data_IF_047169990284
#
_entry.id   IF_047169990284
#
_cell.length_a   1.000
_cell.length_b   1.000
_cell.length_c   1.000
_cell.angle_alpha   90.00
_cell.angle_beta   90.00
_cell.angle_gamma   90.00
#
_symmetry.space_group_name_H-M   'P 1'
#
loop_
_entity.id
_entity.type
_entity.pdbx_description
1 polymer ?
#
# COMPACT_ATOMS: atom_id res chain seq x y z
N UNK A 1 -0.19 19.61 -16.51
CA UNK A 1 -0.51 21.00 -15.72
C UNK A 1 -1.50 21.94 -16.80
N UNK A 2 -0.47 22.11 -17.62
CA UNK A 2 -1.68 23.03 -18.72
C UNK A 2 -2.86 22.22 -19.56
N UNK A 3 -2.48 21.17 -19.36
CA UNK A 3 -3.86 20.48 -20.27
C UNK A 3 -5.16 20.09 -19.00
N UNK A 4 -4.57 20.01 -18.14
CA UNK A 4 -5.66 20.08 -17.17
C UNK A 4 -6.65 21.19 -16.83
N UNK A 5 -5.49 22.68 -16.46
CA UNK A 5 -6.48 23.29 -16.72
C UNK A 5 -7.18 23.94 -17.85
N UNK A 6 -6.75 23.41 -19.37
CA UNK A 6 -7.42 24.07 -20.26
C UNK A 6 -8.40 23.12 -20.30
N UNK A 7 -8.85 21.76 -20.02
CA UNK A 7 -9.67 20.70 -20.20
C UNK A 7 -10.89 21.69 -18.81
N UNK A 8 -10.36 22.08 -18.07
CA UNK A 8 -11.35 22.38 -17.02
C UNK A 8 -12.06 24.01 -17.05
N UNK A 9 -10.81 24.79 -18.11
CA UNK A 9 -11.92 25.98 -19.15
C UNK A 9 -12.72 25.74 -19.81
N UNK A 10 -12.52 24.50 -20.70
CA UNK A 10 -13.42 24.14 -21.98
C UNK A 10 -14.47 23.93 -21.23
N UNK A 11 -14.64 23.00 -20.29
CA UNK A 11 -16.48 23.23 -19.08
C UNK A 11 -16.75 24.28 -18.62
N UNK A 12 -15.96 25.25 -18.90
CA UNK A 12 -16.36 26.50 -17.94
C UNK A 12 -15.98 26.52 -16.41
N UNK A 13 -15.33 25.68 -16.13
CA UNK A 13 -14.78 25.80 -14.81
C UNK A 13 -13.29 26.08 -14.99
N UNK A 14 -13.65 27.51 -13.62
CA UNK A 14 -12.27 28.80 -13.53
C UNK A 14 -11.61 28.16 -12.51
N UNK A 15 -10.35 28.18 -12.43
CA UNK A 15 -9.61 27.74 -11.29
C UNK A 15 -8.55 28.72 -10.85
N UNK A 16 -8.10 29.46 -9.50
CA UNK A 16 -7.70 30.31 -9.08
C UNK A 16 -5.89 30.53 -9.00
N UNK A 17 -6.02 28.94 -8.53
CA UNK A 17 -4.58 28.30 -8.50
C UNK A 17 -4.41 26.72 -8.75
N UNK A 18 -3.25 26.34 -9.45
CA UNK A 18 -2.90 24.59 -9.35
C UNK A 18 -1.63 24.83 -8.95
N UNK A 19 -1.20 23.43 -8.04
CA UNK A 19 0.33 23.22 -7.54
C UNK A 19 -0.10 22.00 -8.31
N UNK A 20 1.17 21.09 -8.08
CA UNK A 20 1.88 19.72 -8.89
C UNK A 20 2.85 19.40 -7.78
N UNK A 21 2.72 18.10 -7.18
CA UNK A 21 2.98 17.22 -6.49
C UNK A 21 3.51 16.26 -7.46
N UNK A 22 4.85 16.07 -7.97
CA UNK A 22 5.22 14.58 -8.39
C UNK A 22 5.76 13.62 -7.01
N UNK A 23 5.01 12.54 -7.02
CA UNK A 23 5.21 11.20 -6.01
C UNK A 23 5.77 10.27 -7.03
N UNK A 24 6.49 9.21 -6.57
CA UNK A 24 6.84 7.97 -6.93
C UNK A 24 5.86 7.42 -8.39
N UNK A 25 4.68 6.93 -8.45
CA UNK A 25 3.61 6.26 -9.30
C UNK A 25 2.93 7.52 -9.77
N UNK A 26 2.07 8.77 -8.93
CA UNK A 26 1.18 9.38 -9.06
C UNK A 26 1.33 10.77 -8.83
N UNK A 27 0.91 12.06 -10.30
CA UNK A 27 1.60 13.12 -9.74
C UNK A 27 -0.26 13.95 -9.11
N UNK A 28 0.23 14.77 -7.99
CA UNK A 28 -0.99 15.21 -7.38
C UNK A 28 -0.93 16.41 -7.65
N UNK A 29 -2.22 17.26 -8.78
CA UNK A 29 -2.43 18.14 -8.88
C UNK A 29 -3.68 18.91 -8.01
N UNK A 30 -2.97 19.64 -6.81
CA UNK A 30 -3.96 20.43 -6.25
C UNK A 30 -4.39 22.13 -6.73
N UNK A 31 -5.80 21.69 -7.05
CA UNK A 31 -6.39 22.83 -7.54
C UNK A 31 -7.53 23.77 -6.44
N UNK A 32 -7.21 24.89 -5.89
CA UNK A 32 -8.41 26.12 -6.04
C UNK A 32 -9.27 26.12 -7.00
N UNK A 33 -10.55 25.94 -6.90
CA UNK A 33 -11.11 26.90 -7.62
C UNK A 33 -11.80 27.91 -7.49
N UNK A 34 -12.40 28.54 -8.56
CA UNK A 34 -12.97 30.05 -8.41
C UNK A 34 -13.77 29.97 -7.67
N UNK A 35 -14.26 31.47 -6.37
CA UNK A 35 -15.68 31.40 -6.01
C UNK A 35 -16.96 31.16 -6.98
N UNK A 36 -17.63 30.21 -6.39
CA UNK A 36 -19.24 29.85 -7.18
C UNK A 36 -18.90 28.95 -7.95
N UNK A 37 -17.85 28.08 -8.31
CA UNK A 37 -17.82 27.04 -8.57
C UNK A 37 -17.77 25.73 -7.70
N UNK A 38 -18.84 25.18 -8.03
CA UNK A 38 -19.62 23.64 -7.23
C UNK A 38 -18.77 22.48 -7.49
N UNK A 39 -17.94 21.71 -6.46
CA UNK A 39 -17.40 20.78 -6.20
C UNK A 39 -17.59 19.35 -7.34
N UNK A 40 -19.10 19.27 -6.93
CA UNK A 40 -19.61 18.44 -8.17
C UNK A 40 -19.70 18.60 -9.07
N UNK A 41 -19.21 19.51 -9.66
CA UNK A 41 -19.22 19.34 -11.45
C UNK A 41 -17.97 19.27 -11.97
N UNK A 42 -17.00 19.36 -10.66
CA UNK A 42 -15.70 19.25 -10.96
C UNK A 42 -15.49 17.76 -10.78
N UNK A 43 -16.10 16.73 -9.75
CA UNK A 43 -16.49 15.38 -9.62
C UNK A 43 -16.64 14.60 -11.16
N UNK A 44 -18.04 15.06 -11.46
CA UNK A 44 -18.12 14.51 -12.50
C UNK A 44 -17.67 14.81 -13.84
N UNK A 45 -16.23 15.49 -14.22
CA UNK A 45 -15.76 15.59 -15.08
C UNK A 45 -14.74 14.14 -15.16
N UNK A 46 -14.50 13.94 -14.58
CA UNK A 46 -13.57 12.63 -13.86
C UNK A 46 -12.76 11.65 -15.11
N UNK A 47 -13.52 11.23 -16.17
CA UNK A 47 -13.66 10.38 -17.37
C UNK A 47 -13.12 11.44 -18.11
N UNK A 48 -13.85 12.68 -18.35
CA UNK A 48 -13.76 13.51 -19.51
C UNK A 48 -11.82 13.93 -19.49
N UNK A 49 -11.86 14.27 -17.66
CA UNK A 49 -10.01 14.87 -17.60
C UNK A 49 -9.15 13.77 -17.83
N UNK A 50 -9.85 11.95 -17.44
CA UNK A 50 -8.87 11.43 -17.64
C UNK A 50 -8.39 10.84 -19.50
N UNK A 51 -9.06 11.01 -20.30
CA UNK A 51 -9.50 10.57 -21.62
C UNK A 51 -8.57 11.79 -22.15
N UNK A 52 -8.54 13.68 -21.77
CA UNK A 52 -8.23 14.52 -22.13
C UNK A 52 -6.70 14.41 -21.71
N UNK A 53 -5.96 13.56 -20.30
CA UNK A 53 -4.83 13.70 -20.27
C UNK A 53 -4.36 12.10 -21.19
N UNK A 54 -4.87 11.73 -21.39
CA UNK A 54 -5.09 10.19 -22.12
C UNK A 54 -3.87 8.89 -20.50
N UNK A 55 -4.81 9.50 -19.83
CA UNK A 55 -4.50 8.53 -18.44
C UNK A 55 -5.47 7.38 -18.22
N UNK A 56 -4.53 6.50 -17.89
CA UNK A 56 -5.97 5.15 -17.43
C UNK A 56 -6.68 4.80 -16.46
N UNK A 57 -6.66 6.24 -16.14
CA UNK A 57 -7.60 6.47 -15.18
C UNK A 57 -7.18 7.51 -14.26
N UNK A 58 -7.81 8.70 -13.77
CA UNK A 58 -7.31 9.51 -12.50
C UNK A 58 -8.52 9.21 -11.31
N UNK A 59 -7.91 9.63 -10.17
CA UNK A 59 -8.84 9.80 -9.04
C UNK A 59 -8.94 11.53 -8.77
N UNK A 60 -10.08 11.37 -8.20
CA UNK A 60 -10.29 13.10 -7.71
C UNK A 60 -10.74 13.16 -6.41
N UNK A 61 -9.99 13.67 -5.13
CA UNK A 61 -10.15 14.02 -4.36
C UNK A 61 -11.07 15.31 -4.05
N UNK A 62 -12.11 15.64 -3.70
CA UNK A 62 -12.31 16.65 -3.24
C UNK A 62 -13.47 16.65 -2.30
N UNK A 63 -13.31 17.36 -1.35
CA UNK A 63 -12.59 18.33 -0.79
C UNK A 63 -11.33 17.45 -0.34
N UNK A 64 -9.68 17.98 -0.27
CA UNK A 64 -8.70 17.73 0.34
C UNK A 64 -9.14 17.99 1.92
N UNK A 65 -8.87 16.87 2.69
CA UNK A 65 -8.81 16.74 4.08
C UNK A 65 -7.96 18.42 4.29
N UNK A 66 -8.51 19.36 5.11
CA UNK A 66 -8.42 20.00 5.82
C UNK A 66 -7.48 21.48 5.15
N UNK A 67 -7.67 21.19 3.31
CA UNK A 67 -7.22 22.15 2.77
C UNK A 67 -8.11 23.14 1.88
N UNK A 68 -9.36 22.63 1.96
CA UNK A 68 -10.28 23.12 1.11
C UNK A 68 -9.98 23.34 -0.37
N UNK A 69 -9.32 22.68 -0.90
CA UNK A 69 -8.76 22.39 -2.22
C UNK A 69 -9.20 21.21 -3.18
N UNK A 70 -9.35 21.20 -4.16
CA UNK A 70 -9.16 20.09 -5.15
C UNK A 70 -8.37 19.09 -5.60
N UNK A 71 -8.21 17.84 -5.59
CA UNK A 71 -6.94 16.94 -5.67
C UNK A 71 -7.24 16.22 -6.82
N UNK A 72 -6.34 15.84 -8.02
CA UNK A 72 -6.75 15.17 -9.17
C UNK A 72 -5.32 14.10 -8.72
N UNK A 73 -5.42 12.98 -9.02
CA UNK A 73 -4.21 12.56 -8.60
C UNK A 73 -4.27 11.84 -10.14
N UNK A 74 -3.29 11.79 -10.47
CA UNK A 74 -2.44 11.26 -12.23
C UNK A 74 -1.54 10.38 -12.40
N UNK A 75 -2.03 9.07 -12.64
CA UNK A 75 -0.55 8.18 -12.59
C UNK A 75 0.27 8.70 -13.71
N UNK A 76 1.59 8.42 -12.99
CA UNK A 76 2.98 8.92 -14.38
C UNK A 76 3.01 8.10 -15.08
N UNK A 77 3.29 8.38 -16.23
CA UNK A 77 3.61 7.86 -17.45
C UNK A 77 4.68 6.86 -17.47
N UNK A 78 5.47 7.39 -16.53
CA UNK A 78 6.88 6.10 -16.07
C UNK A 78 6.87 6.04 -14.64
N UNK A 79 6.33 5.11 -14.07
CA UNK A 79 6.00 4.97 -12.80
C UNK A 79 7.39 4.39 -12.17
N UNK A 80 7.58 5.18 -10.76
CA UNK A 80 9.38 5.36 -10.28
C UNK A 80 9.13 3.52 -9.47
N UNK A 81 10.05 2.88 -9.28
CA UNK A 81 9.95 1.30 -8.77
C UNK A 81 11.01 2.05 -7.02
N UNK A 82 10.13 1.80 -6.32
CA UNK A 82 10.50 1.98 -4.79
C UNK A 82 11.23 0.63 -4.39
N UNK A 83 12.19 0.87 -3.91
CA UNK A 83 13.09 -0.45 -3.77
C UNK A 83 12.85 -0.49 -2.10
N UNK A 84 12.07 -1.94 -1.52
CA UNK A 84 11.84 -2.38 -0.59
C UNK A 84 13.84 -1.25 0.46
N UNK A 85 14.62 -2.14 -0.07
CA UNK A 85 15.92 -1.46 1.16
C UNK A 85 16.11 -0.20 0.77
N UNK A 86 15.26 0.72 0.19
CA UNK A 86 15.45 2.37 0.66
C UNK A 86 14.62 2.48 1.70
N UNK A 87 13.26 2.04 2.02
CA UNK A 87 12.63 2.37 2.63
C UNK A 87 13.07 1.20 3.90
N UNK A 88 13.36 0.30 3.80
CA UNK A 88 14.39 0.14 5.59
C UNK A 88 14.96 0.74 5.78
N UNK A 89 16.23 1.12 5.04
CA UNK A 89 17.30 1.87 5.84
C UNK A 89 16.89 3.60 5.92
N UNK A 90 15.52 3.80 5.53
CA UNK A 90 15.08 5.34 6.01
C UNK A 90 15.34 5.39 7.51
N UNK A 91 15.55 6.67 8.09
CA UNK A 91 15.66 6.85 9.49
C UNK A 91 14.59 6.76 10.20
N UNK A 92 13.12 6.72 9.51
CA UNK A 92 11.99 7.00 10.17
C UNK A 92 11.73 4.96 10.40
N UNK A 93 11.85 4.90 9.36
CA UNK A 93 11.38 2.89 9.86
C UNK A 93 12.59 2.99 10.67
N UNK A 94 14.13 3.03 10.61
CA UNK A 94 15.14 2.22 11.71
C UNK A 94 14.57 3.12 13.31
N UNK A 95 14.12 4.33 13.43
CA UNK A 95 13.71 5.22 14.18
C UNK A 95 12.91 4.31 15.19
N UNK A 96 11.64 4.24 14.58
CA UNK A 96 9.88 3.55 14.75
C UNK A 96 9.92 3.27 16.08
N UNK A 97 8.87 3.58 16.98
CA UNK A 97 8.33 2.61 18.08
C UNK A 97 7.68 1.50 17.37
N UNK A 98 7.21 1.58 16.74
CA UNK A 98 6.28 0.24 16.59
C UNK A 98 6.32 -1.32 16.91
N UNK A 99 5.59 -1.69 17.44
CA UNK A 99 5.56 -3.13 17.84
C UNK A 99 6.31 -3.87 16.79
N UNK A 100 4.95 -3.93 15.50
CA UNK A 100 4.81 -4.67 14.15
C UNK A 100 5.10 -3.60 13.11
N UNK A 101 6.07 -2.69 12.83
CA UNK A 101 6.50 -1.97 11.43
C UNK A 101 6.16 -2.30 10.16
N UNK A 102 5.15 -2.04 9.55
CA UNK A 102 5.36 -2.72 8.52
C UNK A 102 5.80 -1.46 7.34
N UNK A 103 6.19 -1.23 6.47
CA UNK A 103 6.88 -0.50 5.43
C UNK A 103 6.18 -0.96 4.28
N UNK A 104 4.99 0.08 3.67
CA UNK A 104 4.52 0.12 2.59
C UNK A 104 4.84 0.71 1.17
N UNK A 105 5.46 1.67 1.47
CA UNK A 105 6.02 2.22 0.21
C UNK A 105 6.23 3.63 0.89
N UNK A 106 5.84 4.55 -0.15
CA UNK A 106 6.23 6.44 -0.46
C UNK A 106 4.80 6.75 -0.80
N UNK A 107 4.21 7.80 0.25
CA UNK A 107 3.84 8.66 -0.11
C UNK A 107 3.82 9.75 -1.23
N UNK A 108 2.73 10.63 -1.63
CA UNK A 108 3.12 11.19 -2.63
C UNK A 108 3.85 12.60 -2.90
N UNK A 109 4.26 12.52 -1.44
CA UNK A 109 5.69 13.70 -0.90
C UNK A 109 7.05 13.09 -0.54
N UNK A 110 6.82 11.55 -1.37
CA UNK A 110 8.06 10.83 -1.47
C UNK A 110 8.75 10.38 0.15
N UNK A 111 7.69 10.64 0.83
CA UNK A 111 8.30 10.15 2.39
C UNK A 111 7.98 8.59 2.50
N UNK A 112 8.67 8.31 3.51
CA UNK A 112 8.25 6.59 3.81
C UNK A 112 7.09 6.25 4.28
N UNK A 113 6.06 5.69 3.81
CA UNK A 113 5.16 5.49 4.87
C UNK A 113 4.89 3.96 5.00
N UNK A 114 4.76 4.06 6.55
CA UNK A 114 4.69 2.45 7.29
C UNK A 114 3.55 3.12 8.28
N UNK A 115 3.25 1.57 8.69
CA UNK A 115 2.32 1.12 9.83
C UNK A 115 2.54 0.24 10.74
N UNK A 116 1.53 0.15 12.04
CA UNK A 116 2.19 -0.60 12.68
C UNK A 116 1.06 -2.03 12.60
N UNK A 117 1.13 -2.72 12.03
CA UNK A 117 0.14 -4.53 12.29
C UNK A 117 -0.42 -4.99 13.48
N UNK A 118 0.22 -4.57 14.76
CA UNK A 118 -0.62 -4.39 15.71
C UNK A 118 -1.95 -3.65 16.05
N UNK A 119 -1.98 -2.69 15.32
CA UNK A 119 -3.44 -1.82 14.72
C UNK A 119 -4.42 -2.18 14.25
N UNK A 120 -4.09 -3.34 13.28
CA UNK A 120 -4.25 -3.88 11.98
C UNK A 120 -4.46 -5.74 12.43
N UNK A 121 -5.13 -6.29 14.06
CA UNK A 121 -5.23 -7.53 13.96
C UNK A 121 -5.94 -8.42 12.73
N UNK A 122 -6.61 -7.73 12.11
CA UNK A 122 -6.73 -8.34 10.82
C UNK A 122 -6.74 -7.70 9.50
N UNK A 123 -5.83 -8.13 8.70
CA UNK A 123 -5.79 -7.01 7.74
C UNK A 123 -6.24 -8.05 6.83
N UNK A 124 -6.46 -7.97 5.65
CA UNK A 124 -6.95 -8.28 4.13
C UNK A 124 -6.61 -7.73 3.45
N UNK A 125 -5.98 -8.32 2.33
CA UNK A 125 -4.88 -8.04 1.81
C UNK A 125 -5.44 -8.51 0.07
N UNK A 126 -6.05 -7.84 -0.86
CA UNK A 126 -6.77 -8.40 -1.96
C UNK A 126 -6.33 -7.58 -3.15
N UNK A 127 -5.86 -8.09 -4.26
CA UNK A 127 -5.29 -7.50 -5.62
C UNK A 127 -6.24 -8.77 -6.83
N UNK A 128 -6.05 -8.32 -8.08
CA UNK A 128 -6.06 -9.21 -9.08
C UNK A 128 -4.51 -9.57 -9.68
N UNK A 129 -4.16 -10.71 -10.19
CA UNK A 129 -3.30 -11.29 -10.29
C UNK A 129 -1.92 -10.20 -11.17
N UNK A 130 -0.88 -10.13 -10.72
CA UNK A 130 -0.26 -9.13 -11.80
C UNK A 130 -0.60 -7.64 -10.67
N UNK A 131 -1.48 -7.15 -9.90
CA UNK A 131 -1.58 -5.96 -9.18
C UNK A 131 -0.68 -6.07 -7.86
N UNK A 132 0.49 -6.86 -7.62
CA UNK A 132 1.14 -6.68 -6.16
C UNK A 132 1.03 -7.63 -5.29
N UNK A 133 -0.30 -8.08 -5.01
CA UNK A 133 -0.56 -8.98 -3.97
C UNK A 133 0.85 -9.38 -3.49
N UNK A 134 1.15 -10.05 -4.11
CA UNK A 134 2.52 -11.42 -3.37
C UNK A 134 3.65 -10.20 -2.99
N UNK A 135 4.11 -9.28 -3.68
CA UNK A 135 4.51 -8.07 -3.28
C UNK A 135 4.41 -7.68 -2.13
N UNK A 136 3.32 -7.21 -1.96
CA UNK A 136 3.05 -6.20 -0.94
C UNK A 136 2.82 -7.53 0.35
N UNK A 137 2.64 -8.61 0.13
CA UNK A 137 2.46 -9.55 1.62
C UNK A 137 4.73 -9.50 2.01
N UNK A 138 4.98 -9.62 1.13
CA UNK A 138 6.30 -9.63 1.10
C UNK A 138 7.05 -8.81 1.64
N UNK A 139 6.73 -7.96 1.40
CA UNK A 139 7.01 -6.54 2.07
C UNK A 139 6.38 -6.38 3.11
N UNK A 140 5.45 -6.78 3.75
CA UNK A 140 4.80 -7.13 5.24
C UNK A 140 5.82 -8.18 6.40
N UNK A 141 6.33 -8.82 5.45
CA UNK A 141 6.95 -10.09 6.52
C UNK A 141 8.34 -9.74 6.46
N UNK A 142 8.98 -8.97 5.13
CA UNK A 142 10.29 -8.53 5.49
C UNK A 142 10.37 -7.62 6.21
N UNK A 143 9.74 -6.46 6.08
CA UNK A 143 9.46 -5.48 7.08
C UNK A 143 9.41 -6.14 8.84
N UNK A 144 9.02 -7.09 9.13
CA UNK A 144 9.13 -7.61 10.30
C UNK A 144 10.16 -7.92 10.91
N UNK A 145 10.93 -8.95 9.37
CA UNK A 145 12.01 -9.62 9.87
C UNK A 145 13.34 -8.69 9.91
N UNK A 146 13.25 -7.81 9.53
CA UNK A 146 14.26 -6.38 9.76
C UNK A 146 13.96 -5.91 10.58
N UNK A 147 13.14 -6.10 11.70
CA UNK A 147 13.29 -4.55 13.07
C UNK A 147 13.04 -5.87 14.34
N UNK A 148 12.51 -7.16 13.99
CA UNK A 148 12.33 -7.88 15.27
C UNK A 148 13.23 -9.21 15.16
N UNK A 149 14.16 -9.80 16.08
CA UNK A 149 14.30 -10.49 16.36
C UNK A 149 13.37 -11.90 16.57
N UNK A 150 13.94 -12.77 16.54
CA UNK A 150 12.96 -14.21 16.45
C UNK A 150 12.21 -14.76 17.84
N UNK A 151 12.99 -13.93 18.58
CA UNK A 151 12.36 -14.56 19.98
C UNK A 151 11.34 -13.46 20.37
N UNK A 152 10.77 -12.53 19.39
CA UNK A 152 9.95 -11.44 19.77
C UNK A 152 8.58 -11.57 18.78
N UNK A 153 9.26 -12.66 17.59
CA UNK A 153 7.96 -12.84 16.88
C UNK A 153 7.93 -14.43 15.91
N UNK A 154 6.60 -15.02 15.91
CA UNK A 154 6.75 -15.91 14.87
C UNK A 154 5.52 -15.70 13.83
N UNK A 155 6.26 -16.76 13.19
CA UNK A 155 5.26 -16.16 11.80
C UNK A 155 4.65 -17.74 11.95
N UNK A 156 3.25 -18.28 11.14
CA UNK A 156 2.60 -19.20 10.76
C UNK A 156 2.28 -18.96 9.88
N UNK A 157 2.83 -19.35 8.31
CA UNK A 157 2.48 -19.27 6.78
C UNK A 157 1.42 -21.10 6.86
N UNK A 158 0.66 -20.23 6.13
CA UNK A 158 -0.07 -21.00 5.54
C UNK A 158 -0.31 -20.58 3.45
N UNK A 159 0.31 -21.49 2.75
CA UNK A 159 0.47 -21.20 1.25
C UNK A 159 -0.13 -23.04 0.87
N UNK A 160 -1.64 -22.90 0.00
CA UNK A 160 -1.99 -24.38 -0.41
C UNK A 160 -1.52 -24.18 -1.73
N UNK A 161 -1.02 -22.90 -2.31
CA UNK A 161 -0.69 -23.18 -3.87
C UNK A 161 0.81 -23.18 -4.03
N UNK A 162 1.71 -23.38 -3.00
CA UNK A 162 3.24 -23.44 -2.87
C UNK A 162 3.63 -22.19 -3.82
N UNK A 163 3.17 -20.89 -4.13
CA UNK A 163 3.58 -19.93 -4.75
C UNK A 163 4.17 -18.75 -4.40
N UNK A 164 3.42 -18.52 -3.32
CA UNK A 164 3.79 -16.94 -2.61
C UNK A 164 4.98 -17.08 -1.82
N UNK A 165 5.21 -18.52 -0.53
CA UNK A 165 5.75 -17.88 0.86
C UNK A 165 6.73 -19.51 0.80
N UNK A 166 7.33 -19.38 -0.63
CA UNK A 166 8.04 -21.28 -0.21
C UNK A 166 9.33 -20.11 0.02
N UNK A 167 9.68 -18.82 -0.46
CA UNK A 167 11.26 -17.94 -0.23
C UNK A 167 11.69 -18.14 1.38
N UNK A 168 10.39 -17.97 2.10
CA UNK A 168 10.24 -18.06 3.55
C UNK A 168 11.05 -19.58 4.11
N UNK A 169 10.93 -20.21 3.66
CA UNK A 169 11.33 -21.57 4.24
C UNK A 169 12.49 -21.68 4.71
N UNK A 170 13.72 -20.84 4.02
CA UNK A 170 15.03 -20.37 4.49
C UNK A 170 14.99 -19.83 6.15
N UNK A 171 14.06 -19.39 6.82
CA UNK A 171 13.82 -18.87 8.39
C UNK A 171 13.07 -20.03 9.08
N UNK A 172 13.19 -20.91 8.27
CA UNK A 172 12.72 -21.55 9.16
C UNK A 172 11.90 -21.99 10.97
N UNK A 173 13.74 -22.55 10.57
CA UNK A 173 14.37 -22.60 12.22
C UNK A 173 14.25 -21.56 13.62
N UNK A 174 14.22 -19.74 12.93
CA UNK A 174 14.37 -18.63 13.69
C UNK A 174 12.69 -18.30 14.01
N UNK A 175 12.50 -17.88 13.06
CA UNK A 175 11.17 -17.25 12.62
C UNK A 175 9.88 -18.19 12.65
N UNK A 176 9.63 -19.66 12.51
CA UNK A 176 8.08 -19.93 11.85
C UNK A 176 7.98 -20.93 12.98
N UNK A 177 6.90 -20.98 12.94
CA UNK A 177 5.91 -21.61 14.24
C UNK A 177 5.75 -23.21 13.55
N UNK A 178 5.56 -23.89 13.31
CA UNK A 178 5.13 -25.09 13.00
C UNK A 178 4.60 -26.08 14.31
N UNK A 179 3.93 -27.48 13.92
CA UNK A 179 3.09 -28.41 14.64
C UNK A 179 4.34 -29.06 15.11
N UNK A 180 4.60 -29.87 16.12
CA UNK A 180 5.81 -30.86 16.22
C UNK A 180 5.26 -32.15 15.14
N UNK A 181 6.10 -33.03 14.85
CA UNK A 181 6.09 -34.11 14.00
C UNK A 181 5.80 -33.59 12.75
N UNK A 182 5.87 -32.42 11.81
CA UNK A 182 5.15 -32.03 10.73
C UNK A 182 6.45 -31.64 10.00
N UNK A 183 6.37 -31.82 8.08
CA UNK A 183 7.74 -32.29 7.56
C UNK A 183 8.04 -30.64 7.47
N UNK A 184 7.00 -30.00 6.40
CA UNK A 184 7.73 -28.16 5.87
C UNK A 184 6.75 -27.55 7.02
N UNK A 185 7.46 -26.13 7.39
CA UNK A 185 7.12 -25.15 7.88
C UNK A 185 6.01 -24.49 7.51
N UNK A 186 6.39 -24.38 5.65
CA UNK A 186 4.94 -23.86 5.54
C UNK A 186 3.75 -24.71 5.44
N UNK A 187 3.04 -24.34 5.63
CA UNK A 187 1.70 -25.63 5.80
C UNK A 187 1.07 -25.23 4.37
N UNK A 188 0.80 -26.14 3.75
CA UNK A 188 0.44 -26.68 1.79
C UNK A 188 -1.01 -27.40 2.23
N UNK A 189 -1.25 -28.33 3.61
CA UNK A 189 -2.40 -29.11 3.06
C UNK A 189 -3.34 -28.32 4.43
N UNK A 190 -4.73 -28.35 3.36
CA UNK A 190 -5.77 -27.50 4.33
C UNK A 190 -6.09 -28.92 5.54
N UNK A 191 -6.16 -29.98 5.48
CA UNK A 191 -5.87 -30.92 6.58
C UNK A 191 -5.57 -30.13 7.94
N UNK A 192 -4.07 -30.38 7.50
CA UNK A 192 -3.14 -29.26 8.75
C UNK A 192 -3.56 -28.05 8.96
N UNK A 193 -3.95 -26.72 8.69
CA UNK A 193 -4.42 -25.84 8.46
C UNK A 193 -5.57 -25.95 9.82
N UNK A 194 -6.40 -26.54 10.16
CA UNK A 194 -7.34 -27.15 11.25
C UNK A 194 -6.70 -27.40 12.22
N UNK A 195 -6.27 -27.61 12.56
CA UNK A 195 -5.01 -28.55 13.27
C UNK A 195 -4.13 -27.28 13.81
N UNK A 196 -3.50 -26.59 13.01
CA UNK A 196 -3.10 -25.91 13.63
C UNK A 196 -3.65 -24.08 14.05
N UNK A 197 -4.61 -24.18 13.06
CA UNK A 197 -5.52 -23.17 14.09
C UNK A 197 -6.45 -23.51 15.41
N UNK A 198 -6.56 -24.74 15.52
CA UNK A 198 -6.73 -25.39 17.12
C UNK A 198 -5.80 -24.69 17.75
N UNK A 199 -4.64 -25.40 17.40
CA UNK A 199 -3.27 -25.38 18.42
C UNK A 199 -2.92 -23.78 18.68
N UNK A 200 -3.18 -22.92 17.63
CA UNK A 200 -2.94 -21.51 17.71
C UNK A 200 -4.09 -21.25 19.28
N UNK A 201 -5.33 -21.64 19.46
CA UNK A 201 -6.65 -20.82 20.23
C UNK A 201 -5.87 -21.60 21.48
N UNK A 202 -5.23 -22.63 20.86
CA UNK A 202 -5.20 -23.39 23.08
C UNK A 202 -3.71 -22.49 23.34
N UNK A 203 -2.82 -22.13 22.36
CA UNK A 203 -2.17 -21.32 22.73
C UNK A 203 -2.02 -19.71 23.55
N UNK A 204 -3.11 -19.63 22.87
CA UNK A 204 -4.01 -18.34 23.50
C UNK A 204 -4.70 -18.09 24.43
N UNK A 205 -4.93 -18.83 24.63
CA UNK A 205 -5.37 -19.29 26.13
C UNK A 205 -5.31 -19.46 27.30
#
# INVERSE_FOLDING_TARGET
KNKIVETLLNYKIDISKIKATVGPTVTLYEIVPAPGVRISKIKNLEDDIALSLSALGIRIIAPIPGKGTVGFEVPNSKPEMVPMRTLIASEKFQNCDFELPVVLGKTITNETYMSDLTKMPHLLVAGATGQGKSVGLNAILVSILYKKHPAQVKFVLVDPKKVELTLFNKIERHFLAKLPGEGDAIITDTSKVVNTMNSLCIEMD
#
